data_IF_821180550009
#
_entry.id   IF_821180550009
#
_cell.length_a   1.000
_cell.length_b   1.000
_cell.length_c   1.000
_cell.angle_alpha   90.00
_cell.angle_beta   90.00
_cell.angle_gamma   90.00
#
_symmetry.space_group_name_H-M   'P 1'
#
loop_
_entity.id
_entity.type
_entity.pdbx_description
1 polymer ?
#
# COMPACT_ATOMS: atom_id res chain seq x y z
N UNK A 1 52.35 14.58 87.52
CA UNK A 1 52.86 15.98 87.90
C UNK A 1 53.01 16.52 87.16
N UNK A 2 52.86 17.93 86.59
CA UNK A 2 53.60 18.96 86.24
C UNK A 2 53.50 18.64 83.85
N UNK A 3 52.51 19.42 83.44
CA UNK A 3 52.56 20.04 82.47
C UNK A 3 54.08 20.64 81.41
N UNK A 4 54.25 20.69 80.75
CA UNK A 4 54.79 21.77 80.09
C UNK A 4 54.08 21.92 78.46
N UNK A 5 53.63 23.14 78.88
CA UNK A 5 52.83 23.84 77.43
C UNK A 5 53.76 24.58 76.66
N UNK A 6 53.87 23.54 75.33
CA UNK A 6 54.83 24.75 73.93
C UNK A 6 53.55 25.16 73.60
N UNK A 7 53.30 26.50 73.45
CA UNK A 7 52.04 27.40 72.45
C UNK A 7 52.98 27.79 71.35
N UNK A 8 52.77 26.99 69.67
CA UNK A 8 53.05 27.51 68.72
C UNK A 8 52.16 27.51 67.71
N UNK A 9 51.90 29.24 67.68
CA UNK A 9 51.00 29.79 66.48
C UNK A 9 51.49 29.32 65.48
N UNK A 10 50.18 28.59 64.75
CA UNK A 10 51.05 28.49 63.00
C UNK A 10 49.21 28.66 62.52
N UNK A 11 49.26 29.20 61.25
CA UNK A 11 47.95 29.77 60.87
C UNK A 11 47.00 29.27 60.02
N UNK A 12 45.35 29.12 60.05
CA UNK A 12 45.00 29.12 59.30
C UNK A 12 44.47 28.97 57.74
N UNK A 13 44.89 27.60 56.91
CA UNK A 13 43.82 27.64 55.55
C UNK A 13 42.96 26.35 55.51
N UNK A 14 41.37 27.37 55.45
CA UNK A 14 40.32 26.65 54.95
C UNK A 14 40.48 25.91 53.86
N UNK A 15 40.23 24.76 53.38
CA UNK A 15 39.74 24.29 52.16
C UNK A 15 39.14 22.99 51.87
N UNK A 16 37.54 23.35 52.02
CA UNK A 16 36.45 22.36 51.59
C UNK A 16 36.81 21.66 50.56
N UNK A 17 35.74 20.61 50.69
CA UNK A 17 35.92 19.23 49.73
C UNK A 17 35.35 20.08 48.32
N UNK A 18 35.83 18.90 47.44
CA UNK A 18 35.18 18.66 46.45
C UNK A 18 36.03 17.24 45.81
N UNK A 19 35.16 16.13 45.94
CA UNK A 19 35.80 15.26 45.18
C UNK A 19 35.66 15.41 43.39
N UNK A 20 36.54 15.56 42.25
CA UNK A 20 35.90 15.22 40.85
C UNK A 20 35.35 14.03 40.35
N UNK A 21 34.29 13.75 41.00
CA UNK A 21 33.15 12.49 40.19
C UNK A 21 32.75 14.06 38.76
N UNK A 22 34.09 14.01 38.22
CA UNK A 22 33.55 14.23 36.79
C UNK A 22 32.98 12.71 35.98
N UNK A 23 32.05 12.73 36.13
CA UNK A 23 30.96 12.23 34.90
C UNK A 23 32.13 12.48 33.94
N UNK A 24 32.15 11.00 33.49
CA UNK A 24 32.75 10.67 31.72
C UNK A 24 31.24 10.90 31.37
N UNK A 25 30.65 11.76 31.30
CA UNK A 25 29.88 11.87 29.95
C UNK A 25 29.96 10.59 28.86
N UNK A 26 29.99 9.80 28.24
CA UNK A 26 29.83 9.67 27.10
C UNK A 26 30.04 10.57 26.09
N UNK A 27 31.15 10.80 25.17
CA UNK A 27 31.63 11.11 23.99
C UNK A 27 30.60 11.27 23.38
N UNK A 28 29.97 11.64 23.07
CA UNK A 28 28.46 11.99 22.17
C UNK A 28 29.60 12.82 20.77
N UNK A 29 29.39 12.02 20.16
CA UNK A 29 30.46 12.10 18.26
C UNK A 29 29.63 13.29 17.61
N UNK A 30 30.20 15.44 18.41
CA UNK A 30 29.50 15.99 18.09
C UNK A 30 28.84 16.29 16.49
N UNK A 31 29.36 15.52 15.44
CA UNK A 31 29.04 14.59 14.39
C UNK A 31 27.94 14.07 13.94
N UNK A 32 27.27 12.96 14.83
CA UNK A 32 26.07 12.27 14.56
C UNK A 32 24.91 12.94 15.00
N UNK A 33 23.79 12.66 14.12
CA UNK A 33 22.32 13.11 14.60
C UNK A 33 21.65 12.73 15.83
N UNK A 34 21.21 13.58 16.59
CA UNK A 34 20.40 13.57 18.01
C UNK A 34 19.56 12.58 17.98
N UNK A 35 19.60 11.87 18.69
CA UNK A 35 18.53 10.33 18.82
C UNK A 35 16.83 11.28 18.85
N UNK A 36 16.57 11.86 19.39
CA UNK A 36 15.53 12.38 19.46
C UNK A 36 15.11 12.78 17.55
N UNK A 37 15.26 13.11 16.97
CA UNK A 37 15.22 13.52 15.86
C UNK A 37 15.51 12.12 14.67
N UNK A 38 16.54 10.97 15.50
CA UNK A 38 16.22 9.88 14.39
C UNK A 38 15.17 9.16 15.03
N UNK A 39 14.49 9.23 16.51
CA UNK A 39 13.18 8.88 16.68
C UNK A 39 11.93 9.00 15.86
N UNK A 40 12.16 10.57 15.51
CA UNK A 40 11.02 11.15 14.85
C UNK A 40 11.25 10.79 13.74
N UNK A 41 12.09 10.64 12.96
CA UNK A 41 11.67 10.15 11.50
C UNK A 41 12.01 9.14 11.46
N UNK A 42 11.73 8.12 11.83
CA UNK A 42 12.01 6.55 12.52
C UNK A 42 10.41 6.33 12.34
N UNK A 43 9.82 7.48 13.33
CA UNK A 43 8.09 7.33 13.66
C UNK A 43 7.40 7.66 11.68
N UNK A 44 8.11 8.81 11.39
CA UNK A 44 7.52 9.01 10.04
C UNK A 44 7.39 8.10 9.30
N UNK A 45 8.61 7.58 8.91
CA UNK A 45 8.84 6.15 8.33
C UNK A 45 7.42 5.35 8.28
N UNK A 46 7.72 5.19 9.92
CA UNK A 46 6.48 3.84 10.10
C UNK A 46 5.33 4.46 9.67
N UNK A 47 4.31 5.57 10.08
CA UNK A 47 3.76 5.97 9.59
C UNK A 47 3.53 5.96 7.80
N UNK A 48 4.88 6.36 7.20
CA UNK A 48 4.27 6.44 5.59
C UNK A 48 4.11 4.54 5.34
N UNK A 49 5.18 3.71 5.19
CA UNK A 49 5.27 2.08 5.67
C UNK A 49 3.45 1.85 5.88
N UNK A 50 2.95 2.02 7.09
CA UNK A 50 1.79 1.63 7.41
C UNK A 50 0.89 2.50 6.47
N UNK A 51 0.87 3.53 5.86
CA UNK A 51 0.07 3.96 4.68
C UNK A 51 -0.28 3.09 3.65
N UNK A 52 1.24 2.66 3.16
CA UNK A 52 1.68 2.00 1.74
C UNK A 52 1.02 0.30 2.09
N UNK A 53 1.24 -0.25 3.32
CA UNK A 53 0.32 -1.37 3.45
C UNK A 53 -1.23 -1.42 3.94
N UNK A 54 -1.88 -0.11 4.42
CA UNK A 54 -3.33 0.28 4.23
C UNK A 54 -3.85 0.33 2.40
N UNK A 55 -3.18 1.33 1.85
CA UNK A 55 -3.52 1.20 0.33
C UNK A 55 -3.68 -0.45 0.14
N UNK A 56 -3.12 -1.34 -0.15
CA UNK A 56 -2.62 -2.53 -0.33
C UNK A 56 -3.56 -3.40 -0.05
N UNK A 57 -4.30 -3.35 1.27
CA UNK A 57 -5.22 -3.92 1.86
C UNK A 57 -6.65 -3.57 0.88
N UNK A 58 -6.32 -2.56 0.96
CA UNK A 58 -7.82 -1.35 0.36
C UNK A 58 -7.73 -1.64 -1.05
N UNK A 59 -6.76 -1.83 -1.96
CA UNK A 59 -7.03 -2.01 -3.10
C UNK A 59 -7.34 -3.26 -3.55
N UNK A 60 -7.19 -4.33 -2.35
CA UNK A 60 -7.59 -6.00 -2.44
C UNK A 60 -8.96 -6.02 -2.34
N UNK A 61 -9.13 -5.28 -1.74
CA UNK A 61 -10.67 -5.49 -1.06
C UNK A 61 -11.50 -4.84 -2.24
N UNK A 62 -11.41 -3.80 -2.76
CA UNK A 62 -11.83 -2.97 -3.75
C UNK A 62 -12.07 -3.99 -4.94
N UNK A 63 -10.81 -5.20 -5.10
CA UNK A 63 -10.45 -5.82 -6.50
C UNK A 63 -11.55 -6.76 -6.05
N UNK A 64 -11.47 -7.75 -4.67
CA UNK A 64 -11.96 -8.63 -4.58
C UNK A 64 -13.91 -8.62 -4.70
N UNK A 65 -14.02 -7.23 -4.21
CA UNK A 65 -15.72 -6.48 -3.80
C UNK A 65 -16.18 -6.75 -5.53
N UNK A 66 -15.55 -6.07 -6.31
CA UNK A 66 -15.83 -5.92 -7.65
C UNK A 66 -15.49 -7.02 -8.43
N UNK A 67 -14.76 -7.88 -8.55
CA UNK A 67 -14.92 -9.05 -8.88
C UNK A 67 -16.07 -10.28 -8.42
N UNK A 68 -16.13 -10.19 -7.12
CA UNK A 68 -17.74 -10.81 -6.37
C UNK A 68 -18.58 -10.13 -7.21
N UNK A 69 -19.12 -8.94 -7.42
CA UNK A 69 -20.40 -8.30 -8.52
C UNK A 69 -19.88 -8.59 -10.05
N UNK A 70 -19.20 -8.39 -10.18
CA UNK A 70 -18.66 -9.40 -11.63
C UNK A 70 -19.64 -11.08 -11.87
N UNK A 71 -19.09 -11.76 -10.94
CA UNK A 71 -19.65 -12.84 -11.43
C UNK A 71 -21.18 -13.03 -10.73
N UNK A 72 -21.55 -12.33 -9.51
CA UNK A 72 -22.86 -12.48 -9.54
C UNK A 72 -23.74 -11.84 -10.95
N UNK A 73 -23.54 -10.79 -11.53
CA UNK A 73 -23.70 -10.07 -12.78
C UNK A 73 -23.46 -10.79 -13.70
N UNK A 74 -22.20 -11.58 -14.40
CA UNK A 74 -22.16 -12.88 -15.35
C UNK A 74 -23.28 -14.04 -15.10
N UNK A 75 -23.27 -14.19 -13.95
CA UNK A 75 -24.14 -15.28 -13.74
C UNK A 75 -25.94 -14.89 -13.79
N UNK A 76 -26.31 -13.82 -13.53
CA UNK A 76 -27.40 -13.57 -13.84
C UNK A 76 -27.79 -13.40 -15.94
N UNK A 77 -26.64 -12.46 -16.29
CA UNK A 77 -26.67 -13.22 -17.33
C UNK A 77 -26.64 -14.35 -18.52
N UNK A 78 -26.36 -15.17 -17.70
CA UNK A 78 -26.14 -16.48 -18.02
C UNK A 78 -27.70 -17.13 -18.48
N UNK A 79 -28.31 -16.66 -17.17
CA UNK A 79 -29.76 -17.46 -16.68
C UNK A 79 -30.35 -16.66 -17.75
N UNK A 80 -30.69 -15.32 -17.97
CA UNK A 80 -31.30 -14.91 -19.05
C UNK A 80 -31.13 -15.20 -20.14
N UNK A 81 -30.02 -15.37 -20.87
CA UNK A 81 -30.12 -15.48 -21.56
C UNK A 81 -29.85 -17.53 -22.43
N UNK A 82 -29.98 -18.25 -21.04
CA UNK A 82 -30.32 -19.73 -21.49
C UNK A 82 -31.99 -19.32 -21.39
N UNK A 83 -32.67 -18.43 -20.92
CA UNK A 83 -34.00 -18.54 -20.74
C UNK A 83 -34.37 -17.86 -22.00
N UNK A 84 -33.68 -17.10 -22.45
CA UNK A 84 -33.87 -16.54 -23.99
C UNK A 84 -34.37 -14.59 -24.11
N UNK A 85 -34.31 -14.61 -23.06
CA UNK A 85 -34.37 -12.98 -22.23
C UNK A 85 -33.56 -12.39 -22.85
N UNK A 86 -33.59 -11.29 -22.86
CA UNK A 86 -32.70 -9.97 -23.32
C UNK A 86 -31.82 -9.46 -21.40
N UNK A 87 -30.17 -10.05 -22.15
CA UNK A 87 -29.37 -9.73 -20.85
C UNK A 87 -28.41 -8.72 -21.08
N UNK A 88 -29.05 -7.42 -22.13
CA UNK A 88 -28.35 -6.54 -22.93
C UNK A 88 -27.81 -5.59 -21.43
N UNK A 89 -28.83 -5.28 -20.58
CA UNK A 89 -28.59 -4.71 -19.42
C UNK A 89 -27.29 -5.20 -18.54
N UNK A 90 -27.06 -6.89 -18.19
CA UNK A 90 -26.48 -7.20 -17.54
C UNK A 90 -25.01 -6.98 -18.36
N UNK A 91 -24.83 -7.48 -19.90
CA UNK A 91 -23.94 -7.79 -19.96
C UNK A 91 -23.06 -6.34 -20.08
N UNK A 92 -23.89 -5.40 -20.59
CA UNK A 92 -23.26 -3.79 -20.15
C UNK A 92 -22.42 -3.36 -18.81
N UNK A 93 -23.74 -4.20 -18.05
CA UNK A 93 -22.90 -3.94 -15.98
C UNK A 93 -21.31 -4.65 -16.51
N UNK A 94 -21.80 -6.16 -16.48
CA UNK A 94 -20.51 -6.61 -16.27
C UNK A 94 -19.32 -6.09 -16.77
N UNK A 95 -19.48 -5.85 -18.08
CA UNK A 95 -18.39 -5.27 -19.02
C UNK A 95 -17.72 -3.81 -18.25
N UNK A 96 -18.74 -3.17 -17.39
CA UNK A 96 -18.22 -2.37 -16.88
C UNK A 96 -17.42 -2.59 -15.57
N UNK A 97 -18.08 -3.58 -15.03
CA UNK A 97 -17.07 -3.97 -14.13
C UNK A 97 -15.95 -4.86 -13.95
N UNK A 98 -15.98 -5.07 -15.39
CA UNK A 98 -14.44 -6.06 -15.62
C UNK A 98 -13.49 -4.49 -16.12
N UNK A 99 -14.64 -3.64 -16.63
CA UNK A 99 -12.92 -2.13 -16.70
C UNK A 99 -12.67 -1.82 -15.84
N UNK A 100 -13.76 -1.56 -14.43
CA UNK A 100 -13.24 -1.47 -13.24
C UNK A 100 -11.97 -2.10 -12.52
N UNK A 101 -12.17 -3.82 -12.50
CA UNK A 101 -11.22 -4.40 -12.03
C UNK A 101 -10.11 -3.98 -12.85
N UNK A 102 -10.20 -3.82 -14.29
CA UNK A 102 -8.54 -3.08 -14.78
C UNK A 102 -8.21 -2.32 -14.57
N UNK A 103 -9.01 -1.60 -13.92
CA UNK A 103 -8.51 0.15 -13.54
C UNK A 103 -8.29 -0.01 -11.77
N UNK A 104 -8.55 -0.87 -11.09
CA UNK A 104 -8.31 -1.12 -9.55
C UNK A 104 -9.45 -0.11 -9.01
N UNK A 105 -10.30 -0.13 -9.60
CA UNK A 105 -11.98 0.98 -8.95
C UNK A 105 -12.20 1.79 -10.12
N UNK A 106 -12.93 2.22 -10.23
CA UNK A 106 -14.10 2.94 -10.53
C UNK A 106 -13.32 4.74 -10.33
N UNK A 107 -13.51 5.66 -11.52
CA UNK A 107 -13.31 7.19 -11.53
C UNK A 107 -13.01 8.33 -10.35
N UNK A 108 -13.93 7.55 -9.50
CA UNK A 108 -13.69 7.97 -7.48
C UNK A 108 -12.32 7.51 -7.06
N UNK A 109 -12.10 6.14 -7.11
CA UNK A 109 -10.46 5.77 -6.92
C UNK A 109 -9.71 6.47 -7.69
N UNK A 110 -10.19 6.31 -8.71
CA UNK A 110 -8.85 6.60 -9.68
C UNK A 110 -8.61 8.33 -9.24
N UNK A 111 -9.14 9.41 -8.92
CA UNK A 111 -9.38 10.29 -8.26
C UNK A 111 -8.39 10.37 -7.05
N UNK A 112 -8.38 9.72 -6.35
CA UNK A 112 -8.03 9.37 -5.28
C UNK A 112 -6.45 9.18 -5.09
N UNK A 113 -5.97 7.97 -6.06
CA UNK A 113 -5.09 7.64 -6.72
C UNK A 113 -3.89 8.58 -7.27
N UNK A 114 -4.69 9.01 -7.95
CA UNK A 114 -4.24 10.45 -8.84
C UNK A 114 -3.55 11.47 -7.29
N UNK A 115 -4.19 11.97 -6.65
CA UNK A 115 -3.56 12.69 -5.48
C UNK A 115 -2.60 12.42 -4.51
N UNK A 116 -2.52 10.54 -4.01
CA UNK A 116 -1.69 10.31 -3.57
C UNK A 116 -0.53 10.15 -4.28
N UNK A 117 -0.55 9.97 -6.04
CA UNK A 117 0.96 9.89 -6.65
C UNK A 117 1.54 11.59 -7.09
N UNK A 118 0.46 12.37 -6.52
CA UNK A 118 0.80 13.56 -6.54
C UNK A 118 1.60 14.30 -5.34
N UNK A 119 1.15 13.36 -4.29
CA UNK A 119 1.48 13.99 -2.73
C UNK A 119 3.19 12.63 -2.94
N UNK A 120 3.40 12.69 -4.04
CA UNK A 120 4.88 11.84 -3.66
C UNK A 120 4.67 10.07 -3.39
N UNK A 121 3.33 9.88 -3.34
CA UNK A 121 2.97 8.04 -3.12
C UNK A 121 3.12 7.39 -4.45
N UNK A 122 4.09 6.44 -4.51
CA UNK A 122 3.92 5.53 -5.49
C UNK A 122 4.39 4.46 -5.14
N UNK A 123 3.25 3.60 -5.16
CA UNK A 123 3.79 1.99 -5.43
C UNK A 123 4.54 1.67 -6.44
N UNK A 124 5.36 0.86 -6.20
CA UNK A 124 6.60 -0.24 -7.47
C UNK A 124 7.36 0.67 -7.32
N UNK A 125 7.95 1.99 -7.02
CA UNK A 125 9.00 2.85 -7.17
C UNK A 125 10.57 3.05 -7.05
N UNK A 126 10.57 1.77 -6.52
CA UNK A 126 11.83 1.09 -6.38
C UNK A 126 12.57 0.23 -7.54
N UNK A 127 13.82 0.39 -7.97
CA UNK A 127 14.16 0.56 -8.61
C UNK A 127 14.81 -1.36 -9.80
N UNK A 128 13.66 -1.99 -9.25
CA UNK A 128 13.22 -3.87 -9.51
C UNK A 128 11.84 -3.90 -9.96
N UNK A 129 10.81 -2.66 -10.50
CA UNK A 129 9.69 -2.87 -10.95
C UNK A 129 9.44 -2.67 -12.60
N UNK A 130 11.10 -2.47 -13.29
CA UNK A 130 10.83 -2.23 -14.42
C UNK A 130 9.95 -1.67 -15.59
N UNK A 131 9.23 -0.52 -14.84
CA UNK A 131 7.74 -0.68 -15.31
C UNK A 131 6.94 -1.51 -15.75
N UNK A 132 7.04 -2.42 -14.70
CA UNK A 132 5.88 -3.09 -14.98
C UNK A 132 4.70 -2.42 -14.84
N UNK A 133 4.20 -1.32 -13.53
CA UNK A 133 2.74 -1.23 -13.25
C UNK A 133 3.00 -0.12 -14.08
N UNK A 134 1.53 0.62 -14.33
CA UNK A 134 0.97 2.12 -14.72
C UNK A 134 1.34 2.92 -13.20
N UNK A 135 1.81 4.68 -13.89
CA UNK A 135 2.17 4.71 -12.11
C UNK A 135 0.60 5.00 -11.46
N UNK A 136 0.80 4.49 -9.88
CA UNK A 136 -0.24 4.70 -8.92
C UNK A 136 -1.34 3.33 -9.17
N UNK A 137 -1.34 2.26 -9.84
CA UNK A 137 -1.27 0.94 -9.81
C UNK A 137 -0.66 0.27 -8.72
N UNK A 138 -1.41 -0.51 -8.14
CA UNK A 138 -0.88 -1.26 -6.82
C UNK A 138 -0.87 -2.58 -6.93
N UNK A 139 -1.48 -3.24 -7.87
CA UNK A 139 -1.89 -4.74 -7.72
C UNK A 139 -1.88 -5.16 -9.54
N UNK A 140 -2.21 -4.19 -10.07
CA UNK A 140 -2.60 -4.56 -11.54
C UNK A 140 -1.53 -4.07 -12.49
N UNK A 141 -1.05 -4.85 -13.14
CA UNK A 141 0.20 -4.73 -13.87
C UNK A 141 -0.37 -4.29 -15.33
N UNK A 142 0.25 -3.98 -15.88
CA UNK A 142 -0.06 -3.16 -17.54
C UNK A 142 -0.51 -4.56 -18.29
N UNK A 143 -0.36 -5.97 -18.70
CA UNK A 143 -0.37 -7.21 -19.05
C UNK A 143 -2.03 -7.55 -18.91
N UNK A 144 -1.76 -7.16 -17.27
CA UNK A 144 -3.20 -7.74 -16.89
C UNK A 144 -4.43 -6.67 -17.12
N UNK A 145 -3.77 -5.47 -16.89
CA UNK A 145 -5.05 -4.04 -16.92
C UNK A 145 -5.50 -4.51 -18.66
N UNK A 146 -4.45 -4.64 -19.58
CA UNK A 146 -4.88 -4.61 -20.75
C UNK A 146 -5.56 -6.21 -21.19
N UNK A 147 -5.49 -6.85 -20.77
CA UNK A 147 -6.25 -8.38 -20.77
C UNK A 147 -8.04 -8.23 -20.20
N UNK A 148 -7.91 -7.56 -18.84
CA UNK A 148 -9.07 -6.89 -18.30
C UNK A 148 -9.77 -6.08 -19.42
N UNK A 149 -9.15 -5.05 -19.84
CA UNK A 149 -10.25 -3.92 -20.78
C UNK A 149 -10.40 -4.59 -22.01
N UNK A 150 -9.67 -5.06 -22.81
CA UNK A 150 -9.49 -5.95 -23.72
C UNK A 150 -11.37 -6.87 -23.57
N UNK A 151 -11.08 -8.02 -23.07
CA UNK A 151 -11.89 -8.60 -22.26
C UNK A 151 -13.54 -8.26 -21.65
N UNK A 152 -13.11 -6.75 -21.14
CA UNK A 152 -14.15 -6.05 -20.81
C UNK A 152 -15.00 -5.10 -22.05
N UNK A 153 -13.66 -4.63 -23.25
CA UNK A 153 -14.59 -4.33 -24.61
C UNK A 153 -15.63 -5.72 -25.40
N UNK A 154 -15.07 -6.89 -25.24
CA UNK A 154 -15.26 -7.91 -26.10
C UNK A 154 -16.68 -8.57 -25.35
N UNK A 155 -16.82 -8.23 -24.14
CA UNK A 155 -18.31 -8.51 -23.59
C UNK A 155 -19.36 -7.09 -23.95
N UNK A 156 -19.06 -5.77 -24.16
CA UNK A 156 -19.71 -5.13 -24.33
C UNK A 156 -20.37 -5.45 -25.38
N UNK A 157 -19.22 -5.94 -26.50
CA UNK A 157 -19.36 -5.87 -28.41
C UNK A 157 -20.76 -7.07 -27.84
N UNK A 158 -21.00 -7.99 -27.27
CA UNK A 158 -21.75 -9.09 -26.89
C UNK A 158 -23.33 -8.61 -26.19
N UNK A 159 -23.48 -7.42 -26.21
CA UNK A 159 -24.57 -6.84 -25.55
C UNK A 159 -26.05 -6.72 -26.27
N UNK A 160 -25.75 -6.86 -28.01
CA UNK A 160 -26.70 -6.77 -29.25
C UNK A 160 -27.14 -8.46 -29.27
N UNK A 161 -26.30 -10.03 -29.07
CA UNK A 161 -26.15 -11.25 -29.28
C UNK A 161 -26.82 -11.60 -28.18
N UNK A 162 -27.25 -13.18 -28.18
CA UNK A 162 -27.74 -13.90 -27.82
C UNK A 162 -26.58 -14.91 -27.32
N UNK A 163 -25.58 -14.60 -27.34
CA UNK A 163 -23.98 -15.92 -27.09
C UNK A 163 -23.42 -15.96 -25.92
N UNK A 164 -24.86 -17.08 -25.09
CA UNK A 164 -23.92 -17.19 -23.94
C UNK A 164 -22.71 -18.15 -23.95
N UNK A 165 -22.35 -18.61 -25.00
CA UNK A 165 -21.10 -19.11 -25.11
C UNK A 165 -19.84 -18.49 -24.81
N UNK A 166 -19.91 -17.75 -26.15
CA UNK A 166 -19.17 -16.47 -26.44
C UNK A 166 -19.14 -15.60 -25.18
N UNK A 167 -19.81 -15.47 -24.32
CA UNK A 167 -19.79 -14.81 -23.07
C UNK A 167 -18.83 -15.46 -22.05
N UNK A 168 -19.12 -16.66 -22.07
CA UNK A 168 -18.35 -17.76 -21.06
C UNK A 168 -17.29 -17.20 -21.61
N UNK A 169 -16.62 -17.14 -22.87
CA UNK A 169 -15.18 -17.62 -22.86
C UNK A 169 -14.44 -16.34 -22.79
N UNK A 170 -15.14 -15.31 -22.46
CA UNK A 170 -14.78 -14.11 -22.09
C UNK A 170 -14.94 -13.80 -20.52
N UNK A 171 -15.62 -14.51 -19.98
CA UNK A 171 -15.63 -14.37 -18.59
C UNK A 171 -14.46 -15.25 -18.06
N UNK A 172 -14.50 -16.60 -18.19
CA UNK A 172 -13.42 -17.34 -18.17
C UNK A 172 -11.99 -16.08 -18.40
N UNK A 173 -11.58 -15.90 -19.00
CA UNK A 173 -10.46 -14.75 -19.56
C UNK A 173 -10.38 -13.88 -18.67
N UNK A 174 -11.26 -13.28 -17.44
CA UNK A 174 -11.28 -12.16 -16.82
C UNK A 174 -11.06 -13.58 -15.80
N UNK A 175 -11.59 -14.54 -15.08
CA UNK A 175 -11.28 -15.00 -14.31
C UNK A 175 -9.79 -15.85 -14.16
N UNK A 176 -9.05 -16.14 -14.99
CA UNK A 176 -7.34 -16.42 -15.26
C UNK A 176 -6.93 -15.25 -14.84
N UNK A 177 -6.95 -14.35 -15.36
CA UNK A 177 -6.40 -12.65 -15.19
C UNK A 177 -6.74 -12.32 -13.57
N UNK A 178 -7.74 -12.54 -13.34
CA UNK A 178 -7.63 -12.14 -11.61
C UNK A 178 -7.22 -13.06 -10.74
N UNK A 179 -7.50 -14.69 -11.22
CA UNK A 179 -6.59 -15.74 -10.38
C UNK A 179 -5.10 -15.40 -10.44
N UNK A 180 -4.41 -15.12 -11.44
CA UNK A 180 -2.98 -14.58 -11.84
C UNK A 180 -2.67 -13.84 -10.40
N UNK A 181 -3.27 -13.17 -10.29
CA UNK A 181 -2.80 -12.26 -8.83
C UNK A 181 -2.42 -12.26 -8.05
N UNK A 182 -3.02 -13.70 -7.27
CA UNK A 182 -3.15 -14.01 -6.02
C UNK A 182 -1.70 -15.15 -6.06
N UNK A 183 -1.33 -15.28 -7.00
CA UNK A 183 0.08 -16.26 -6.80
C UNK A 183 1.01 -15.44 -6.96
N UNK A 184 1.21 -14.26 -7.10
CA UNK A 184 2.33 -13.37 -7.21
C UNK A 184 2.55 -12.32 -5.86
N UNK A 185 1.97 -13.03 -4.42
CA UNK A 185 2.76 -12.50 -3.55
C UNK A 185 4.09 -13.36 -2.79
N UNK A 186 5.13 -12.49 -3.44
CA UNK A 186 6.53 -12.96 -2.45
C UNK A 186 6.55 -11.99 -1.59
N UNK A 187 6.22 -12.09 -0.09
CA UNK A 187 6.82 -11.02 0.78
C UNK A 187 8.26 -10.61 0.76
#
# INVERSE_FOLDING_TARGET
MERRIFVMLSVLVCATLISPVFAQMPKHDATATPRPIVDSYSSLADVILGAKQTEWNLVHSILATTFGHAEGVHAKAQAKLADGEDARSEIENLATLVAQLGNEGDAAVAAVRKRLIDGGHHHHADDGDDGKYDPGFVIIDRATKKTLLDAAKAIGGLARGKDAAALEAQWKTVQSAFGSLHDGVQH
#
